data_IF_953255701081
#
_entry.id   IF_953255701081
#
_cell.length_a   1.000
_cell.length_b   1.000
_cell.length_c   1.000
_cell.angle_alpha   90.00
_cell.angle_beta   90.00
_cell.angle_gamma   90.00
#
_symmetry.space_group_name_H-M   'P 1'
#
loop_
_entity.id
_entity.type
_entity.pdbx_description
1 polymer ?
#
# COMPACT_ATOMS: atom_id res chain seq x y z
N UNK A 1 -13.49 -2.49 -27.04
CA UNK A 1 -12.80 -2.00 -25.70
C UNK A 1 -12.10 -3.41 -25.39
N UNK A 2 -11.08 -3.73 -26.09
CA UNK A 2 -9.81 -4.67 -25.04
C UNK A 2 -9.96 -4.64 -23.96
N UNK A 3 -9.98 -5.49 -22.88
CA UNK A 3 -9.64 -5.23 -21.89
C UNK A 3 -8.19 -5.58 -22.09
N UNK A 4 -8.13 -4.36 -20.97
CA UNK A 4 -5.75 -5.09 -20.85
C UNK A 4 -6.04 -5.93 -19.71
N UNK A 5 -6.04 -7.01 -20.21
CA UNK A 5 -5.92 -7.95 -18.93
C UNK A 5 -4.36 -7.60 -18.34
N UNK A 6 -4.58 -7.28 -17.19
CA UNK A 6 -3.38 -6.86 -16.49
C UNK A 6 -3.30 -8.13 -15.68
N UNK A 7 -1.89 -8.60 -15.98
CA UNK A 7 -1.88 -10.04 -15.38
C UNK A 7 -0.45 -9.88 -14.05
N UNK A 8 -1.07 -11.08 -13.52
CA UNK A 8 -0.26 -10.98 -12.01
C UNK A 8 -1.71 -10.57 -11.11
N UNK A 9 -2.51 -10.76 -11.17
CA UNK A 9 -3.43 -10.33 -10.05
C UNK A 9 -4.17 -11.98 -9.64
N UNK A 10 -4.33 -12.65 -8.85
CA UNK A 10 -4.91 -13.75 -8.59
C UNK A 10 -6.11 -13.94 -8.36
N UNK A 11 -6.56 -12.70 -8.04
CA UNK A 11 -8.01 -12.51 -7.41
C UNK A 11 -7.96 -11.56 -5.73
N UNK A 12 -9.29 -11.51 -5.96
CA UNK A 12 -9.84 -10.51 -4.93
C UNK A 12 -10.49 -11.18 -3.94
N UNK A 13 -10.19 -10.52 -2.80
CA UNK A 13 -10.60 -10.80 -1.35
C UNK A 13 -11.67 -9.68 -0.73
N UNK A 14 -13.05 -10.21 -0.11
CA UNK A 14 -14.21 -8.98 0.88
C UNK A 14 -13.08 -9.00 2.04
N UNK A 15 -12.47 -7.52 1.87
CA UNK A 15 -11.98 -7.34 3.36
C UNK A 15 -13.31 -7.10 4.48
N UNK A 16 -13.54 -7.56 5.98
CA UNK A 16 -14.38 -7.51 6.38
C UNK A 16 -13.96 -5.94 7.44
N UNK A 17 -14.72 -5.12 7.53
CA UNK A 17 -14.38 -4.33 8.31
C UNK A 17 -14.65 -4.65 10.00
N UNK A 18 -13.98 -5.19 11.08
CA UNK A 18 -14.09 -5.27 12.07
C UNK A 18 -14.19 -4.26 13.47
N UNK A 19 -13.85 -3.29 13.09
CA UNK A 19 -14.19 -2.19 13.85
C UNK A 19 -14.14 -1.12 13.43
N UNK A 20 -14.72 -0.01 13.21
CA UNK A 20 -14.59 1.72 13.19
C UNK A 20 -14.93 2.56 14.22
N UNK A 21 -13.83 3.53 14.25
CA UNK A 21 -13.98 4.05 15.64
C UNK A 21 -13.85 5.93 15.56
N UNK A 22 -14.64 6.72 15.35
CA UNK A 22 -14.79 8.08 15.11
C UNK A 22 -13.47 8.83 15.67
N UNK A 23 -12.91 9.23 15.31
CA UNK A 23 -12.05 10.20 15.44
C UNK A 23 -12.05 11.56 15.44
N UNK A 24 -12.27 13.01 16.15
CA UNK A 24 -12.01 13.58 16.23
C UNK A 24 -10.35 14.55 15.40
N UNK A 25 -10.94 14.41 13.95
CA UNK A 25 -9.61 14.57 12.93
C UNK A 25 -9.21 16.17 13.58
N UNK A 26 -10.01 16.95 13.88
CA UNK A 26 -10.14 18.39 13.45
C UNK A 26 -9.18 19.11 14.77
N UNK A 27 -9.55 18.03 15.87
CA UNK A 27 -8.94 18.51 17.39
C UNK A 27 -7.26 18.06 17.08
N UNK A 28 -6.97 17.33 16.09
CA UNK A 28 -5.71 16.30 16.29
C UNK A 28 -4.61 17.75 15.55
N UNK A 29 -3.56 17.82 16.39
CA UNK A 29 -2.32 19.06 16.06
C UNK A 29 -1.64 18.04 15.33
N UNK A 30 -1.06 17.88 13.85
CA UNK A 30 -0.35 17.70 13.06
C UNK A 30 1.44 18.27 13.57
N UNK A 31 1.10 19.37 13.60
CA UNK A 31 2.42 20.53 14.20
C UNK A 31 2.82 20.57 15.09
N UNK A 32 2.06 19.60 16.26
CA UNK A 32 2.91 19.52 17.86
C UNK A 32 4.35 19.17 17.80
N UNK A 33 4.63 19.19 18.62
CA UNK A 33 6.02 18.59 18.86
C UNK A 33 5.80 16.93 19.02
N UNK A 34 5.43 16.36 19.14
CA UNK A 34 4.60 14.85 18.98
C UNK A 34 3.63 14.73 17.79
N UNK A 35 3.49 14.81 16.97
CA UNK A 35 2.04 14.66 15.97
C UNK A 35 1.80 12.93 16.05
N UNK A 36 2.34 12.02 16.66
CA UNK A 36 1.77 10.69 16.97
C UNK A 36 0.53 11.20 18.56
N UNK A 37 0.97 11.65 19.22
CA UNK A 37 0.15 11.86 20.14
C UNK A 37 -1.49 12.61 20.15
N UNK A 38 -2.68 12.10 20.06
CA UNK A 38 -3.67 12.62 19.88
C UNK A 38 -4.17 13.42 20.94
N UNK A 39 -5.04 14.18 21.07
CA UNK A 39 -5.19 15.43 21.66
C UNK A 39 -5.35 15.13 23.25
N UNK A 40 -5.69 13.66 23.60
CA UNK A 40 -6.18 12.99 24.82
C UNK A 40 -5.36 12.35 25.47
N UNK A 41 -4.00 12.06 24.70
CA UNK A 41 -2.78 11.56 25.34
C UNK A 41 -2.43 10.28 25.17
N UNK A 42 -3.46 9.74 24.15
CA UNK A 42 -3.32 8.57 23.22
C UNK A 42 -2.86 8.47 22.19
N UNK A 43 -1.92 7.80 21.39
CA UNK A 43 -1.51 7.93 20.00
C UNK A 43 -2.70 7.40 19.44
N UNK A 44 -3.13 7.48 18.31
CA UNK A 44 -4.52 6.97 17.11
C UNK A 44 -4.31 5.44 17.19
N UNK A 45 -3.23 4.54 17.30
CA UNK A 45 -3.45 3.14 17.49
C UNK A 45 -4.33 2.63 18.63
N UNK A 46 -3.83 3.50 19.79
CA UNK A 46 -4.51 3.23 21.01
C UNK A 46 -5.70 3.89 21.51
N UNK A 47 -5.80 4.79 20.79
CA UNK A 47 -7.27 5.21 20.32
C UNK A 47 -7.88 4.49 19.26
N UNK A 48 -7.87 3.77 18.43
CA UNK A 48 -8.63 2.51 17.69
C UNK A 48 -8.62 1.00 18.72
N UNK A 49 -7.66 0.93 19.65
CA UNK A 49 -8.12 0.07 20.19
C UNK A 49 -9.03 0.25 21.76
N UNK A 50 -8.88 1.44 21.56
CA UNK A 50 -9.66 1.63 23.18
C UNK A 50 -11.27 2.10 22.90
N UNK A 51 -10.97 2.69 21.74
CA UNK A 51 -12.08 3.37 21.05
C UNK A 51 -13.65 2.87 20.99
N UNK A 52 -14.54 3.33 21.11
CA UNK A 52 -16.26 2.45 20.59
C UNK A 52 -16.39 2.22 19.57
N UNK A 53 -16.66 0.94 19.17
CA UNK A 53 -17.11 0.56 17.78
C UNK A 53 -18.19 1.62 17.45
N UNK A 54 -18.54 2.42 16.18
CA UNK A 54 -19.31 2.99 15.49
C UNK A 54 -19.66 2.08 14.52
N UNK A 55 -21.15 1.63 14.97
CA UNK A 55 -21.69 0.56 13.75
C UNK A 55 -22.06 1.88 12.67
N UNK A 56 -22.17 3.38 12.90
CA UNK A 56 -23.30 3.92 11.62
C UNK A 56 -21.79 4.22 10.88
N UNK A 57 -20.88 4.11 11.45
CA UNK A 57 -19.73 4.25 10.46
C UNK A 57 -19.13 2.49 9.34
N UNK A 58 -19.43 1.61 10.47
CA UNK A 58 -19.59 0.66 9.58
C UNK A 58 -20.66 0.77 8.41
N UNK A 59 -21.91 0.66 8.39
CA UNK A 59 -22.61 0.82 7.64
C UNK A 59 -22.62 1.90 6.46
N UNK A 60 -21.53 3.15 6.91
CA UNK A 60 -21.28 3.97 5.88
C UNK A 60 -20.31 3.68 5.09
N UNK A 61 -19.42 2.87 5.39
CA UNK A 61 -18.30 2.52 4.69
C UNK A 61 -18.84 1.21 3.30
N UNK A 62 -17.52 2.00 2.98
CA UNK A 62 -17.48 1.77 1.31
C UNK A 62 -17.22 0.25 1.41
N UNK A 63 -17.77 -0.58 0.80
CA UNK A 63 -17.20 -1.93 0.21
C UNK A 63 -15.89 -2.27 0.06
N UNK A 64 -14.51 -2.63 0.75
CA UNK A 64 -13.18 -2.82 0.43
C UNK A 64 -12.71 -4.41 -0.44
N UNK A 65 -11.95 -4.38 -0.75
CA UNK A 65 -11.61 -5.53 -1.33
C UNK A 65 -10.32 -5.66 -1.62
N UNK A 66 -9.31 -6.58 -1.04
CA UNK A 66 -8.47 -6.83 -0.81
C UNK A 66 -7.72 -7.74 -2.31
N UNK A 67 -6.80 -6.84 -2.94
CA UNK A 67 -5.92 -7.17 -3.93
C UNK A 67 -5.12 -8.61 -3.64
N UNK A 68 -5.15 -9.60 -4.27
CA UNK A 68 -4.33 -10.80 -3.90
C UNK A 68 -3.46 -10.83 -5.33
N UNK A 69 -2.14 -10.58 -5.37
CA UNK A 69 -1.21 -11.09 -6.14
C UNK A 69 -0.54 -12.12 -5.84
N UNK A 70 0.26 -12.98 -6.94
CA UNK A 70 1.62 -13.86 -7.00
C UNK A 70 2.53 -12.97 -6.33
N UNK A 71 3.17 -14.59 -5.59
CA UNK A 71 4.50 -13.56 -4.82
C UNK A 71 5.76 -14.56 -6.07
N UNK A 72 6.45 -13.33 -6.52
CA UNK A 72 7.44 -13.71 -7.99
C UNK A 72 8.19 -12.86 -7.65
N UNK A 73 9.61 -13.00 -8.56
CA UNK A 73 10.81 -12.19 -8.50
C UNK A 73 11.41 -12.19 -7.54
N UNK A 74 12.32 -11.65 -7.54
CA UNK A 74 13.45 -11.60 -6.25
C UNK A 74 14.25 -10.04 -6.63
N UNK A 75 14.37 -9.30 -5.75
CA UNK A 75 14.74 -8.44 -5.60
C UNK A 75 16.59 -8.34 -4.44
N UNK A 76 17.41 -7.39 -5.52
CA UNK A 76 18.58 -7.75 -3.97
C UNK A 76 19.50 -6.01 -4.30
N UNK A 77 19.68 -5.83 -3.18
CA UNK A 77 20.04 -4.83 -2.55
C UNK A 77 21.64 -4.55 -3.14
N UNK A 78 22.07 -3.80 -3.71
CA UNK A 78 23.74 -3.14 -3.96
C UNK A 78 24.13 -3.10 -3.65
N UNK A 79 23.69 -2.13 -2.18
CA UNK A 79 25.01 -2.15 -0.69
C UNK A 79 24.18 -2.06 0.41
N UNK A 80 24.73 -2.41 1.30
CA UNK A 80 24.33 -2.31 2.68
C UNK A 80 24.07 -1.04 3.46
N UNK A 81 23.07 -0.20 2.94
CA UNK A 81 22.39 0.49 3.68
C UNK A 81 21.49 -0.23 4.34
N UNK A 82 21.65 0.97 5.64
CA UNK A 82 20.43 0.51 6.53
C UNK A 82 18.67 1.61 6.09
N UNK A 83 19.41 2.20 5.04
CA UNK A 83 18.06 2.72 4.74
C UNK A 83 17.27 1.81 3.79
N UNK A 84 16.15 1.88 4.32
CA UNK A 84 15.02 0.86 4.34
C UNK A 84 14.21 1.77 2.69
N UNK A 85 15.10 3.29 2.97
CA UNK A 85 13.55 3.81 1.49
C UNK A 85 14.29 4.19 0.71
N UNK A 86 15.71 4.37 0.49
CA UNK A 86 16.51 3.92 -0.47
C UNK A 86 16.34 3.15 -1.44
N UNK A 87 15.28 3.46 -2.42
CA UNK A 87 14.98 2.53 -3.49
C UNK A 87 16.11 2.03 -4.78
N UNK A 88 17.02 3.36 -4.79
CA UNK A 88 18.35 3.52 -5.53
C UNK A 88 19.36 2.18 -5.37
N UNK A 89 19.72 1.76 -4.15
CA UNK A 89 20.12 0.20 -3.71
C UNK A 89 19.59 -0.66 -4.56
N UNK A 90 18.32 -0.98 -5.01
CA UNK A 90 17.38 -2.14 -5.21
C UNK A 90 17.86 -2.04 -6.37
N UNK A 91 17.86 -3.60 -6.93
CA UNK A 91 17.91 -3.96 -8.57
C UNK A 91 16.70 -5.32 -8.86
N UNK A 92 16.01 -5.47 -9.21
CA UNK A 92 15.50 -6.56 -9.92
C UNK A 92 16.06 -7.55 -10.37
N UNK A 93 16.56 -8.79 -9.55
CA UNK A 93 17.21 -9.75 -9.87
C UNK A 93 16.64 -10.57 -10.98
N UNK A 94 15.43 -11.12 -10.56
CA UNK A 94 14.59 -12.00 -11.48
C UNK A 94 12.98 -11.45 -11.67
N UNK A 95 12.42 -10.77 -12.85
CA UNK A 95 11.26 -10.58 -13.05
C UNK A 95 10.31 -11.20 -14.06
N UNK A 96 9.68 -12.05 -13.23
CA UNK A 96 8.43 -12.53 -13.62
C UNK A 96 7.49 -11.35 -15.20
N UNK A 97 7.68 -11.98 -16.20
CA UNK A 97 6.64 -11.76 -17.26
C UNK A 97 5.27 -11.12 -17.11
N UNK A 98 4.82 -10.73 -16.01
CA UNK A 98 3.59 -10.50 -15.82
C UNK A 98 3.75 -8.57 -14.98
N UNK A 99 2.22 -7.78 -14.83
CA UNK A 99 2.89 -6.79 -14.95
C UNK A 99 2.30 -6.32 -13.74
N UNK A 100 2.23 -7.30 -12.13
CA UNK A 100 1.78 -6.45 -11.06
C UNK A 100 2.39 -8.00 -9.99
N UNK A 101 3.15 -7.72 -9.02
CA UNK A 101 3.63 -9.10 -8.05
C UNK A 101 4.03 -7.76 -6.62
N UNK A 102 4.33 -9.07 -6.18
CA UNK A 102 4.83 -9.23 -4.51
C UNK A 102 6.33 -9.82 -4.68
N UNK A 103 7.30 -8.98 -4.91
CA UNK A 103 8.56 -9.87 -4.56
C UNK A 103 8.62 -11.03 -3.52
N UNK A 104 9.32 -11.91 -3.94
CA UNK A 104 9.29 -13.19 -2.57
C UNK A 104 9.75 -12.88 -1.14
N UNK A 105 10.85 -11.82 -1.68
CA UNK A 105 11.59 -11.57 -0.84
C UNK A 105 11.46 -10.10 0.24
N UNK A 106 10.88 -9.16 -0.57
CA UNK A 106 10.31 -7.46 0.03
C UNK A 106 8.51 -7.90 -0.33
N UNK A 107 8.29 -6.53 0.60
CA UNK A 107 6.72 -6.10 1.22
C UNK A 107 6.38 -5.30 0.42
N UNK A 108 7.20 -4.57 -0.67
CA UNK A 108 6.33 -3.96 -1.42
C UNK A 108 6.10 -4.36 -2.99
N UNK A 109 5.39 -3.77 -3.21
CA UNK A 109 4.68 -4.28 -4.92
C UNK A 109 5.41 -3.63 -6.47
N UNK A 110 5.52 -4.53 -6.85
CA UNK A 110 6.33 -4.32 -8.47
C UNK A 110 5.31 -4.31 -9.39
N UNK A 111 5.85 -3.42 -10.22
CA UNK A 111 5.09 -3.36 -11.24
C UNK A 111 5.17 -2.70 -12.67
N UNK A 112 4.93 -3.29 -13.56
CA UNK A 112 5.45 -2.98 -15.18
C UNK A 112 5.22 -1.74 -15.51
N UNK A 113 5.83 -0.97 -16.54
CA UNK A 113 5.48 -0.15 -17.30
C UNK A 113 4.01 -0.09 -17.64
N UNK A 114 3.05 -1.10 -18.55
CA UNK A 114 2.29 -1.37 -18.89
C UNK A 114 1.04 -1.07 -17.59
N UNK A 115 1.34 -1.69 -16.47
CA UNK A 115 0.30 -1.42 -15.19
C UNK A 115 0.80 -0.24 -14.90
N UNK A 116 1.79 0.68 -15.01
CA UNK A 116 1.26 2.36 -14.85
C UNK A 116 1.20 2.99 -15.77
N UNK A 117 1.00 2.88 -16.72
CA UNK A 117 0.58 3.26 -18.06
C UNK A 117 -1.17 3.15 -17.96
N UNK A 118 -1.66 2.03 -17.04
CA UNK A 118 -2.80 1.88 -17.42
C UNK A 118 -3.66 2.85 -16.18
N UNK A 119 -2.74 3.03 -14.60
CA UNK A 119 -3.19 3.40 -13.64
C UNK A 119 -3.34 5.07 -13.95
N UNK A 120 -2.64 5.30 -14.74
CA UNK A 120 -1.98 6.85 -15.31
C UNK A 120 -3.50 7.16 -16.20
N UNK A 121 -3.73 6.02 -17.32
CA UNK A 121 -4.76 6.38 -18.13
C UNK A 121 -6.15 6.78 -17.46
N UNK A 122 -6.47 5.67 -16.31
CA UNK A 122 -7.74 5.69 -15.60
C UNK A 122 -7.41 7.01 -14.52
N UNK A 123 -6.84 7.82 -14.13
CA UNK A 123 -6.24 8.78 -13.65
C UNK A 123 -6.53 8.72 -12.15
N UNK A 124 -5.91 7.45 -12.11
CA UNK A 124 -6.00 6.97 -10.35
C UNK A 124 -4.77 7.80 -9.64
N UNK A 125 -4.93 9.45 -8.93
CA UNK A 125 -3.79 10.11 -9.01
C UNK A 125 -3.49 9.90 -7.15
N UNK A 126 -3.75 8.57 -6.88
CA UNK A 126 -3.45 8.40 -5.42
C UNK A 126 -2.08 7.09 -5.08
N UNK A 127 -1.48 6.48 -6.25
CA UNK A 127 -0.10 6.07 -6.18
C UNK A 127 0.93 6.58 -6.74
N UNK A 128 1.88 6.62 -6.39
CA UNK A 128 3.02 7.09 -7.04
C UNK A 128 3.97 6.14 -7.28
N UNK A 129 4.83 6.07 -8.36
CA UNK A 129 5.63 5.06 -8.66
C UNK A 129 7.15 5.03 -8.75
N UNK A 130 8.43 4.63 -8.20
CA UNK A 130 9.46 4.75 -8.13
C UNK A 130 10.09 3.72 -9.43
N UNK A 131 10.82 4.35 -10.18
CA UNK A 131 11.49 3.60 -11.07
C UNK A 131 12.54 2.65 -10.43
N UNK A 132 12.38 1.17 -10.53
CA UNK A 132 13.72 0.24 -10.16
C UNK A 132 14.05 -0.21 -11.37
N UNK A 133 15.76 -0.41 -10.68
CA UNK A 133 16.75 -0.70 -12.31
C UNK A 133 16.60 -2.44 -12.23
N UNK A 134 17.28 -2.71 -13.74
CA UNK A 134 17.09 -4.45 -13.57
C UNK A 134 18.88 -4.32 -13.33
N UNK A 135 18.92 -5.50 -13.03
CA UNK A 135 20.14 -6.19 -13.03
C UNK A 135 20.76 -6.59 -14.61
N UNK A 136 21.57 -5.96 -14.52
CA UNK A 136 22.13 -6.47 -15.99
C UNK A 136 22.89 -7.60 -16.28
#
# INVERSE_FOLDING_TARGET
MESSDISGITGFRRAIVKKMVDIDWQSWDLDSEDPLFYPKGNSPINYIRQGANSQDLIRSAPQVWELLLGRDGEIKRLSDTRDYLDFSNLVLASSPSIDIFQPKNMLFIVVSERFKAFIEREKISTLSFVELSRES
#
